data_IF_825088701242
#
_entry.id   IF_825088701242
#
_cell.length_a   1.000
_cell.length_b   1.000
_cell.length_c   1.000
_cell.angle_alpha   90.00
_cell.angle_beta   90.00
_cell.angle_gamma   90.00
#
_symmetry.space_group_name_H-M   'P 1'
#
loop_
_entity.id
_entity.type
_entity.pdbx_description
1 polymer ?
#
# COMPACT_ATOMS: atom_id res chain seq x y z
N UNK A 1 -23.65 -37.73 -10.80
CA UNK A 1 -23.37 -36.89 -9.67
C UNK A 1 -21.77 -36.26 -10.00
N UNK A 2 -21.54 -36.68 -11.43
CA UNK A 2 -20.41 -36.91 -11.67
C UNK A 2 -20.15 -34.82 -11.93
N UNK A 3 -21.08 -34.18 -11.96
CA UNK A 3 -20.90 -32.61 -12.50
C UNK A 3 -20.73 -31.80 -11.54
N UNK A 4 -21.19 -32.13 -10.78
CA UNK A 4 -20.74 -31.36 -9.47
C UNK A 4 -19.64 -31.24 -8.92
N UNK A 5 -18.77 -32.03 -9.23
CA UNK A 5 -16.87 -32.18 -8.53
C UNK A 5 -15.95 -31.13 -9.74
N UNK A 6 -16.44 -31.09 -10.82
CA UNK A 6 -16.04 -30.11 -11.80
C UNK A 6 -15.92 -28.62 -11.24
N UNK A 7 -17.22 -28.12 -10.95
CA UNK A 7 -17.60 -26.44 -10.40
C UNK A 7 -17.11 -26.46 -9.43
N UNK A 8 -16.95 -27.29 -8.07
CA UNK A 8 -15.96 -27.38 -7.38
C UNK A 8 -14.53 -27.11 -7.63
N UNK A 9 -14.05 -28.11 -8.17
CA UNK A 9 -12.35 -27.90 -8.79
C UNK A 9 -12.17 -26.19 -9.38
N UNK A 10 -13.12 -25.68 -10.46
CA UNK A 10 -12.98 -24.70 -10.66
C UNK A 10 -12.82 -23.42 -9.95
N UNK A 11 -13.78 -23.53 -8.62
CA UNK A 11 -13.75 -22.46 -8.20
C UNK A 11 -12.80 -22.06 -7.32
N UNK A 12 -11.76 -23.51 -6.78
CA UNK A 12 -10.79 -23.54 -5.98
C UNK A 12 -9.44 -23.13 -6.67
N UNK A 13 -9.19 -22.08 -8.50
CA UNK A 13 -8.22 -21.80 -9.16
C UNK A 13 -8.52 -20.24 -8.50
N UNK A 14 -9.34 -19.78 -8.40
CA UNK A 14 -9.19 -18.27 -8.11
C UNK A 14 -8.54 -17.54 -7.27
N UNK A 15 -6.85 -18.06 -6.98
CA UNK A 15 -6.58 -17.47 -6.15
C UNK A 15 -5.93 -15.78 -6.56
N UNK A 16 -6.26 -15.00 -5.75
CA UNK A 16 -5.46 -13.39 -5.97
C UNK A 16 -4.11 -13.54 -6.39
N UNK A 17 -4.04 -13.39 -7.66
CA UNK A 17 -2.46 -13.22 -8.19
C UNK A 17 -2.18 -11.70 -7.82
N UNK A 18 -1.07 -11.79 -7.02
CA UNK A 18 -0.46 -10.34 -6.37
C UNK A 18 0.44 -10.12 -7.92
N UNK A 19 0.39 -9.91 -8.45
CA UNK A 19 1.31 -9.69 -9.68
C UNK A 19 1.68 -7.72 -9.79
N UNK A 20 3.16 -7.64 -9.15
CA UNK A 20 3.22 -6.61 -8.99
C UNK A 20 3.81 -6.21 -10.26
N UNK A 21 4.32 -5.45 -11.02
CA UNK A 21 4.71 -5.36 -12.28
C UNK A 21 5.82 -4.23 -11.87
N UNK A 22 6.86 -4.75 -12.83
CA UNK A 22 8.21 -3.35 -12.57
C UNK A 22 8.31 -3.14 -14.01
N UNK A 23 8.53 -2.05 -14.32
CA UNK A 23 8.82 -1.10 -15.18
C UNK A 23 10.15 -0.14 -14.78
N UNK A 24 10.88 -0.12 -16.14
CA UNK A 24 12.28 0.55 -15.91
C UNK A 24 13.02 1.08 -17.61
N UNK A 25 13.55 2.18 -17.34
CA UNK A 25 14.01 2.41 -18.81
C UNK A 25 15.69 1.83 -19.28
N UNK A 26 16.00 0.91 -20.10
CA UNK A 26 17.07 0.60 -20.57
C UNK A 26 17.82 1.69 -20.84
N UNK A 27 19.13 2.06 -20.52
CA UNK A 27 19.53 3.06 -20.41
C UNK A 27 20.23 3.42 -22.50
N UNK A 28 20.78 2.07 -22.59
CA UNK A 28 21.53 2.43 -23.91
C UNK A 28 20.53 2.10 -25.15
N UNK A 29 19.33 1.53 -24.96
CA UNK A 29 18.38 1.89 -25.97
C UNK A 29 17.40 2.55 -26.02
N UNK A 30 17.16 3.70 -24.93
CA UNK A 30 16.26 4.36 -24.28
C UNK A 30 15.15 3.61 -24.22
N UNK A 31 14.88 2.23 -24.35
CA UNK A 31 13.38 1.52 -24.25
C UNK A 31 12.59 1.20 -22.94
N UNK A 32 11.68 1.13 -22.51
CA UNK A 32 10.85 0.68 -21.69
C UNK A 32 10.65 -0.97 -21.75
N UNK A 33 10.42 -1.26 -20.55
CA UNK A 33 10.53 -2.87 -20.34
C UNK A 33 9.54 -2.57 -19.37
N UNK A 34 8.62 -3.59 -19.35
CA UNK A 34 7.44 -4.11 -18.34
C UNK A 34 7.95 -5.55 -18.10
N UNK A 35 7.62 -6.07 -16.37
CA UNK A 35 8.21 -7.21 -16.34
C UNK A 35 7.42 -7.30 -14.93
N UNK A 36 6.63 -8.66 -14.74
CA UNK A 36 6.06 -9.39 -13.56
C UNK A 36 6.88 -9.83 -12.78
N UNK A 37 8.18 -9.94 -12.66
CA UNK A 37 9.11 -10.14 -11.96
C UNK A 37 10.62 -9.17 -12.08
N UNK A 38 11.22 -9.13 -10.67
CA UNK A 38 11.84 -8.14 -10.30
C UNK A 38 13.06 -8.11 -11.22
N UNK A 39 13.92 -7.51 -11.59
CA UNK A 39 15.15 -7.61 -12.61
C UNK A 39 16.07 -7.68 -11.24
N UNK A 40 16.67 -8.77 -12.01
CA UNK A 40 18.12 -9.55 -11.21
C UNK A 40 18.52 -8.71 -10.54
N UNK A 41 19.10 -7.09 -10.64
CA UNK A 41 19.34 -5.70 -9.68
C UNK A 41 18.72 -5.31 -9.17
N UNK A 42 17.33 -5.22 -9.10
CA UNK A 42 16.57 -4.74 -8.45
C UNK A 42 16.59 -4.64 -6.62
N UNK A 43 16.98 -5.91 -6.10
CA UNK A 43 17.25 -6.44 -5.14
C UNK A 43 18.43 -6.63 -4.80
N UNK A 44 19.70 -6.69 -5.64
CA UNK A 44 20.96 -6.56 -5.35
C UNK A 44 21.95 -4.83 -4.79
N UNK A 45 22.73 -4.82 -4.30
CA UNK A 45 23.43 -3.64 -3.74
C UNK A 45 23.90 -3.23 -5.06
N UNK A 46 24.07 -3.69 -6.15
CA UNK A 46 24.42 -3.04 -7.37
C UNK A 46 23.01 -1.64 -8.10
N UNK A 47 24.05 -0.74 -8.32
CA UNK A 47 23.13 0.62 -9.01
C UNK A 47 22.49 -0.04 -10.33
N UNK A 48 21.20 -0.30 -10.54
CA UNK A 48 20.96 -0.49 -11.77
C UNK A 48 20.15 1.19 -12.11
N UNK A 49 19.20 0.71 -13.47
CA UNK A 49 18.89 1.46 -13.73
C UNK A 49 17.29 2.62 -12.60
N UNK A 50 16.40 3.10 -13.02
CA UNK A 50 14.99 3.57 -12.08
C UNK A 50 14.21 2.25 -12.65
N UNK A 51 13.67 1.66 -11.90
CA UNK A 51 12.47 0.77 -11.94
C UNK A 51 11.12 1.82 -10.85
N UNK A 52 10.35 1.69 -11.79
CA UNK A 52 8.82 1.82 -10.96
C UNK A 52 8.35 0.91 -10.45
N UNK A 53 7.49 0.22 -9.52
CA UNK A 53 7.15 -0.52 -8.88
C UNK A 53 5.66 -0.69 -9.02
N UNK A 54 5.01 -0.73 -9.15
CA UNK A 54 3.55 -1.28 -8.99
C UNK A 54 2.77 -2.55 -8.42
N UNK A 55 1.92 -2.10 -7.97
CA UNK A 55 0.91 -3.23 -7.18
C UNK A 55 -0.90 -2.57 -7.18
N UNK A 56 -1.04 -3.45 -8.42
CA UNK A 56 -2.78 -3.54 -8.61
C UNK A 56 -3.24 -1.81 -9.04
N UNK A 57 -2.31 -1.51 -9.99
CA UNK A 57 -1.87 -0.49 -11.07
C UNK A 57 -1.73 0.80 -10.16
N UNK A 58 -1.24 0.49 -8.83
CA UNK A 58 -0.38 1.96 -7.91
C UNK A 58 0.50 2.02 -7.61
N UNK A 59 1.10 2.72 -7.74
CA UNK A 59 2.87 3.13 -7.95
C UNK A 59 3.38 2.88 -6.38
N UNK A 60 4.04 1.62 -6.05
CA UNK A 60 4.21 1.24 -4.58
C UNK A 60 5.62 1.99 -4.80
N UNK A 61 6.86 1.59 -5.59
CA UNK A 61 8.27 2.41 -5.59
C UNK A 61 8.56 2.50 -6.53
N UNK A 62 9.66 3.80 -6.23
CA UNK A 62 10.52 4.56 -7.22
C UNK A 62 11.62 4.50 -6.84
N UNK A 63 12.34 3.82 -7.13
CA UNK A 63 14.43 3.67 -6.87
C UNK A 63 14.84 4.77 -7.36
N UNK A 64 14.15 5.48 -8.03
CA UNK A 64 14.71 7.15 -8.92
C UNK A 64 14.65 8.08 -7.45
N UNK A 65 13.81 7.88 -6.43
CA UNK A 65 13.72 8.76 -5.57
C UNK A 65 14.78 8.65 -4.43
N UNK A 66 15.83 9.61 -4.38
CA UNK A 66 16.77 9.39 -3.31
C UNK A 66 16.45 10.05 -2.48
N UNK A 67 16.23 8.86 -0.92
CA UNK A 67 16.02 9.39 0.27
C UNK A 67 16.95 9.98 1.45
N UNK A 68 16.80 10.50 2.05
CA UNK A 68 18.01 11.07 2.71
C UNK A 68 17.81 9.64 4.32
N UNK A 69 18.79 9.80 4.80
CA UNK A 69 19.38 8.18 5.84
C UNK A 69 18.03 8.75 6.91
N UNK A 70 17.76 9.76 7.61
CA UNK A 70 17.18 10.58 8.60
C UNK A 70 15.38 10.10 7.61
N UNK A 71 15.10 10.12 6.45
CA UNK A 71 13.45 10.48 6.57
C UNK A 71 13.62 9.04 5.75
N UNK A 72 14.73 8.22 5.98
CA UNK A 72 14.20 6.58 5.78
C UNK A 72 14.30 5.61 6.83
N UNK A 73 14.78 6.51 8.09
CA UNK A 73 14.54 5.58 9.56
C UNK A 73 12.75 6.30 9.30
N UNK A 74 12.74 7.45 9.35
CA UNK A 74 11.25 7.86 9.78
C UNK A 74 9.93 6.95 9.00
N UNK A 75 10.34 6.96 7.50
CA UNK A 75 9.19 5.92 7.05
C UNK A 75 9.20 4.22 7.86
N UNK A 76 10.78 4.24 8.05
CA UNK A 76 10.26 2.74 8.98
C UNK A 76 9.51 2.45 10.11
N UNK A 77 10.10 3.39 10.77
CA UNK A 77 9.68 3.67 12.33
C UNK A 77 8.16 4.09 11.98
N UNK A 78 7.14 4.71 10.73
CA UNK A 78 5.93 5.21 10.64
C UNK A 78 5.21 3.82 10.28
N UNK A 79 6.15 2.81 9.53
CA UNK A 79 5.67 1.35 8.67
C UNK A 79 5.72 0.57 9.71
N UNK A 80 6.30 0.47 10.88
CA UNK A 80 6.45 -1.00 11.84
C UNK A 80 5.29 -0.31 12.62
N UNK A 81 5.07 1.29 12.74
CA UNK A 81 3.61 1.73 13.94
C UNK A 81 2.49 1.11 12.76
N UNK A 82 2.21 1.37 11.48
CA UNK A 82 1.51 1.11 11.03
C UNK A 82 1.28 -0.60 10.75
N UNK A 83 2.02 -1.94 10.64
CA UNK A 83 1.83 -2.61 11.12
C UNK A 83 1.51 -3.39 12.17
N UNK A 84 1.50 -2.86 13.35
CA UNK A 84 1.45 -2.60 14.48
C UNK A 84 -0.55 -2.97 14.89
N UNK A 85 -0.55 -1.43 14.38
CA UNK A 85 -2.17 -1.00 14.23
C UNK A 85 -2.66 -2.03 13.29
N UNK A 86 -2.26 -2.53 11.87
CA UNK A 86 -2.86 -3.31 11.29
C UNK A 86 -3.44 -4.71 11.75
N UNK A 87 -1.95 -4.98 12.50
CA UNK A 87 -2.12 -6.36 12.96
C UNK A 87 -3.28 -6.42 14.27
N UNK A 88 -3.45 -5.42 15.05
CA UNK A 88 -4.33 -5.30 16.11
C UNK A 88 -5.78 -5.40 15.59
N UNK A 89 -6.30 -4.54 14.53
CA UNK A 89 -7.42 -4.42 13.30
C UNK A 89 -8.10 -6.02 13.15
N UNK A 90 -6.97 -6.52 12.75
CA UNK A 90 -7.02 -7.97 11.90
C UNK A 90 -7.45 -9.22 13.46
N UNK A 91 -6.50 -9.19 14.06
CA UNK A 91 -6.79 -9.49 15.34
C UNK A 91 -8.19 -9.03 15.89
N UNK A 92 -8.64 -8.09 16.42
CA UNK A 92 -10.19 -7.69 16.59
C UNK A 92 -10.95 -8.44 15.77
N UNK A 93 -10.83 -8.13 14.82
CA UNK A 93 -11.98 -8.56 12.90
C UNK A 93 -11.93 -10.36 13.67
N UNK A 94 -10.89 -10.91 13.70
CA UNK A 94 -10.59 -12.26 13.93
C UNK A 94 -11.36 -12.68 15.36
N UNK A 95 -11.45 -12.10 16.16
CA UNK A 95 -12.19 -12.19 17.56
C UNK A 95 -13.76 -11.92 17.56
N UNK A 96 -14.36 -10.73 16.80
CA UNK A 96 -15.84 -10.64 16.03
C UNK A 96 -16.14 -11.97 15.59
N UNK A 97 -15.51 -12.15 14.48
CA UNK A 97 -15.79 -13.60 13.93
C UNK A 97 -16.44 -14.67 14.57
N UNK A 98 -14.92 -15.04 15.38
CA UNK A 98 -15.29 -15.72 16.09
C UNK A 98 -16.48 -16.43 17.16
N UNK A 99 -16.79 -14.73 18.10
CA UNK A 99 -17.44 -14.62 18.91
C UNK A 99 -18.99 -15.16 18.30
N UNK A 100 -19.26 -14.57 16.83
CA UNK A 100 -20.51 -14.35 15.94
C UNK A 100 -20.64 -16.15 15.14
N UNK A 101 -19.30 -17.34 15.06
CA UNK A 101 -19.78 -18.27 14.93
C UNK A 101 -20.27 -18.80 15.77
N UNK A 102 -19.20 -18.79 17.23
CA UNK A 102 -19.80 -19.03 18.14
C UNK A 102 -21.30 -18.98 18.72
N UNK A 103 -21.55 -17.83 18.52
CA UNK A 103 -23.51 -17.65 18.78
C UNK A 103 -23.75 -18.81 17.45
N UNK A 104 -23.34 -18.21 16.46
CA UNK A 104 -24.13 -19.33 15.52
C UNK A 104 -24.64 -21.21 16.13
N UNK A 105 -23.12 -21.58 16.46
CA UNK A 105 -22.98 -22.44 16.60
C UNK A 105 -23.67 -23.06 18.24
N UNK A 106 -24.07 -22.18 19.12
CA UNK A 106 -24.87 -22.90 20.21
C UNK A 106 -26.34 -22.86 20.08
N UNK A 107 -26.62 -22.50 18.57
CA UNK A 107 -28.40 -22.97 18.32
C UNK A 107 -29.21 -21.41 18.66
N UNK A 108 -28.19 -20.56 19.47
CA UNK A 108 -29.23 -19.61 19.89
C UNK A 108 -29.53 -18.23 18.71
N UNK A 109 -29.77 -18.57 17.28
CA UNK A 109 -30.01 -17.45 16.18
C UNK A 109 -30.77 -18.47 15.23
N UNK A 110 -31.95 -18.51 15.78
CA UNK A 110 -33.64 -18.83 14.84
C UNK A 110 -32.78 -18.37 13.48
N UNK A 111 -32.17 -19.07 12.15
CA UNK A 111 -31.94 -18.37 11.16
C UNK A 111 -32.76 -16.93 10.56
N UNK A 112 -32.85 -15.82 10.78
CA UNK A 112 -33.50 -14.91 9.93
C UNK A 112 -33.96 -15.21 8.60
N UNK A 113 -35.43 -15.53 8.41
CA UNK A 113 -35.86 -16.90 7.42
C UNK A 113 -35.40 -16.20 6.09
N UNK A 114 -33.95 -17.04 5.44
CA UNK A 114 -33.70 -17.14 4.09
C UNK A 114 -35.14 -16.31 3.49
N UNK A 115 -34.86 -15.22 2.80
CA UNK A 115 -35.82 -14.81 2.33
C UNK A 115 -36.24 -16.07 0.97
N UNK A 116 -37.15 -16.13 0.69
CA UNK A 116 -37.93 -17.46 -0.11
C UNK A 116 -36.66 -16.92 -0.98
N UNK A 117 -36.03 -18.70 -0.94
CA UNK A 117 -35.07 -19.23 -1.88
C UNK A 117 -35.58 -18.81 -3.51
N UNK A 118 -36.08 -17.77 -4.17
CA UNK A 118 -36.53 -17.35 -5.41
C UNK A 118 -36.60 -18.99 -6.05
N UNK A 119 -38.18 -18.86 -6.24
CA UNK A 119 -37.95 -21.02 -6.69
C UNK A 119 -36.73 -21.07 -7.62
N UNK A 120 -35.98 -22.22 -7.73
CA UNK A 120 -35.49 -22.55 -8.94
C UNK A 120 -36.34 -22.60 -10.12
N UNK A 121 -36.40 -21.79 -11.06
CA UNK A 121 -36.63 -21.27 -12.47
C UNK A 121 -35.25 -22.51 -13.47
N UNK A 122 -36.70 -23.82 -13.80
CA UNK A 122 -35.82 -24.82 -14.64
C UNK A 122 -34.75 -23.80 -15.27
N UNK A 123 -33.58 -24.50 -15.95
CA UNK A 123 -32.62 -24.13 -17.10
C UNK A 123 -33.84 -24.19 -18.65
N UNK A 124 -33.37 -23.00 -19.00
CA UNK A 124 -34.00 -22.38 -19.99
C UNK A 124 -33.06 -21.34 -20.64
N UNK A 125 -32.21 -21.94 -21.37
CA UNK A 125 -31.60 -21.23 -22.40
C UNK A 125 -30.50 -19.91 -21.94
N UNK A 126 -29.33 -20.36 -22.48
CA UNK A 126 -28.89 -19.26 -22.36
C UNK A 126 -28.65 -17.83 -23.54
N UNK A 127 -29.28 -17.03 -22.43
CA UNK A 127 -29.43 -15.70 -23.31
C UNK A 127 -27.93 -15.03 -22.64
N UNK A 128 -26.99 -14.37 -23.12
CA UNK A 128 -26.11 -13.56 -23.33
C UNK A 128 -26.99 -12.31 -22.44
N UNK A 129 -26.63 -11.88 -21.22
CA UNK A 129 -26.32 -10.93 -20.41
C UNK A 129 -25.54 -9.75 -21.16
N UNK A 130 -24.78 -9.41 -22.41
CA UNK A 130 -24.22 -8.45 -22.77
C UNK A 130 -24.78 -7.03 -22.19
N UNK A 131 -24.49 -6.60 -20.51
CA UNK A 131 -24.85 -5.88 -20.57
C UNK A 131 -23.67 -4.66 -20.41
N UNK A 132 -24.14 -4.17 -21.40
CA UNK A 132 -23.03 -2.94 -22.06
C UNK A 132 -23.25 -2.29 -20.91
N UNK A 133 -22.04 -1.44 -20.45
CA UNK A 133 -22.30 -1.05 -19.44
C UNK A 133 -22.90 0.89 -18.96
N UNK A 134 -23.96 1.09 -18.87
CA UNK A 134 -24.60 2.02 -18.50
C UNK A 134 -23.89 3.31 -18.37
N UNK A 135 -23.84 4.13 -19.79
CA UNK A 135 -22.80 5.55 -19.78
C UNK A 135 -23.64 6.02 -18.77
N UNK A 136 -22.89 6.40 -18.01
CA UNK A 136 -23.27 7.06 -16.35
C UNK A 136 -23.25 8.56 -17.23
N UNK A 137 -24.48 9.08 -17.83
CA UNK A 137 -25.07 10.61 -18.59
C UNK A 137 -24.70 11.43 -17.23
N UNK A 138 -23.42 12.13 -17.16
CA UNK A 138 -23.66 13.47 -16.16
C UNK A 138 -24.04 14.55 -16.76
N UNK A 139 -25.33 14.80 -16.28
CA UNK A 139 -25.37 16.10 -16.66
C UNK A 139 -24.66 17.10 -16.54
N UNK A 140 -25.26 18.48 -17.59
CA UNK A 140 -23.63 19.32 -17.72
C UNK A 140 -23.66 20.24 -16.02
N UNK A 141 -24.68 19.92 -14.87
CA UNK A 141 -24.73 21.15 -13.56
C UNK A 141 -23.76 19.65 -13.25
N UNK A 142 -23.34 18.61 -13.09
CA UNK A 142 -22.91 17.74 -12.46
C UNK A 142 -21.71 18.16 -12.92
N UNK A 143 -21.32 18.78 -14.24
CA UNK A 143 -19.50 18.83 -14.75
C UNK A 143 -19.42 19.20 -14.04
N UNK A 144 -20.07 20.76 -13.55
CA UNK A 144 -20.04 22.06 -13.92
C UNK A 144 -19.97 22.12 -12.10
N UNK A 145 -19.98 21.25 -11.41
CA UNK A 145 -20.02 21.20 -10.09
C UNK A 145 -18.74 19.96 -9.57
N UNK A 146 -18.41 19.63 -10.82
CA UNK A 146 -17.38 18.40 -10.58
C UNK A 146 -15.86 19.60 -10.80
N UNK A 147 -16.32 20.39 -11.50
CA UNK A 147 -15.23 21.54 -12.48
C UNK A 147 -14.99 22.36 -11.08
N UNK A 148 -15.98 23.24 -10.66
CA UNK A 148 -15.62 23.94 -9.36
C UNK A 148 -15.20 23.10 -8.18
N UNK A 149 -15.32 21.95 -7.59
CA UNK A 149 -14.91 21.27 -6.67
C UNK A 149 -13.05 21.10 -6.97
N UNK A 150 -12.96 20.73 -8.46
CA UNK A 150 -11.13 20.56 -9.06
C UNK A 150 -10.81 22.03 -8.50
N UNK A 151 -11.25 23.15 -9.07
CA UNK A 151 -10.72 24.27 -8.98
C UNK A 151 -10.46 24.76 -7.21
N UNK A 152 -11.54 24.34 -6.59
CA UNK A 152 -11.29 24.37 -4.99
C UNK A 152 -9.93 23.91 -4.85
N UNK A 153 -9.82 23.00 -5.09
CA UNK A 153 -8.94 21.91 -4.18
C UNK A 153 -7.61 22.02 -4.70
N UNK A 154 -7.22 22.72 -6.51
CA UNK A 154 -6.71 23.39 -6.41
C UNK A 154 -5.77 24.53 -5.88
N UNK A 155 -6.40 25.04 -5.87
CA UNK A 155 -6.28 26.33 -4.99
C UNK A 155 -6.02 26.20 -3.65
N UNK A 156 -6.28 25.35 -3.03
CA UNK A 156 -6.29 24.81 -1.35
C UNK A 156 -5.04 23.95 -1.56
N UNK A 157 -4.49 23.42 -2.84
CA UNK A 157 -2.92 22.81 -2.33
C UNK A 157 -1.77 23.51 -2.77
N UNK A 158 -2.18 24.55 -4.13
CA UNK A 158 -1.27 25.52 -4.21
C UNK A 158 -0.99 26.26 -2.98
N UNK A 159 -1.90 26.85 -2.12
CA UNK A 159 -1.67 27.57 -1.01
C UNK A 159 -1.13 26.71 0.19
N UNK A 160 -1.19 25.58 0.35
CA UNK A 160 0.02 24.83 0.91
C UNK A 160 1.12 24.70 0.70
N UNK A 161 1.00 24.30 -0.21
CA UNK A 161 2.57 24.07 -1.20
C UNK A 161 3.39 25.42 -1.23
N UNK A 162 3.06 26.64 -1.18
CA UNK A 162 3.15 28.01 -0.76
C UNK A 162 4.06 28.21 0.67
N UNK A 163 3.31 27.89 1.40
CA UNK A 163 4.05 27.92 2.77
C UNK A 163 4.33 26.80 3.45
N UNK A 164 4.96 25.57 2.72
CA UNK A 164 5.64 25.12 2.65
C UNK A 164 7.20 25.67 2.33
N UNK A 165 6.85 26.09 0.80
CA UNK A 165 8.57 26.74 0.39
C UNK A 165 8.70 27.90 1.60
N UNK A 166 7.71 28.54 1.97
CA UNK A 166 8.17 30.01 2.55
C UNK A 166 9.18 29.69 4.27
N UNK A 167 8.50 28.16 4.74
CA UNK A 167 9.18 27.71 5.85
C UNK A 167 10.87 27.31 5.81
N UNK A 168 11.10 27.24 4.60
CA UNK A 168 12.43 26.39 4.87
C UNK A 168 12.92 27.13 4.60
N UNK A 169 12.84 28.51 3.83
CA UNK A 169 13.91 29.58 3.67
C UNK A 169 13.78 31.26 4.76
N UNK A 170 14.62 30.23 6.02
CA UNK A 170 15.01 31.20 7.07
C UNK A 170 16.57 32.16 6.25
N UNK A 171 16.70 32.75 5.55
CA UNK A 171 17.92 33.80 4.83
C UNK A 171 18.77 33.46 6.78
N UNK A 172 19.24 33.48 7.48
CA UNK A 172 20.00 33.88 8.52
C UNK A 172 20.70 32.58 9.34
N UNK A 173 20.78 31.37 9.21
CA UNK A 173 20.93 30.11 9.79
C UNK A 173 22.37 30.00 8.89
N UNK A 174 23.24 30.81 8.52
CA UNK A 174 24.25 30.41 8.57
C UNK A 174 24.93 29.00 9.38
N UNK A 175 25.07 27.98 8.33
CA UNK A 175 25.81 26.85 9.23
C UNK A 175 26.94 27.21 10.09
N UNK A 176 27.10 26.65 11.16
CA UNK A 176 28.30 27.45 12.08
C UNK A 176 29.39 26.99 11.11
N UNK A 177 30.34 27.71 10.88
CA UNK A 177 31.78 27.31 10.07
C UNK A 177 32.11 25.97 11.17
N UNK A 178 31.59 24.80 10.04
CA UNK A 178 32.39 23.34 10.51
C UNK A 178 33.76 23.48 10.67
N UNK A 179 34.17 23.92 12.21
CA UNK A 179 35.93 23.88 12.28
C UNK A 179 36.26 22.31 12.53
N UNK A 180 36.85 22.15 11.40
CA UNK A 180 37.55 20.88 10.95
C UNK A 180 38.18 20.00 11.82
N UNK A 181 38.01 20.21 13.28
CA UNK A 181 38.77 19.57 14.11
C UNK A 181 37.58 18.61 15.53
N UNK A 182 37.05 17.41 14.85
CA UNK A 182 36.04 16.65 15.48
C UNK A 182 36.82 15.37 15.58
N UNK A 183 37.86 15.29 16.51
CA UNK A 183 38.08 14.34 17.12
C UNK A 183 37.79 12.94 16.50
N UNK A 184 38.53 12.10 15.46
CA UNK A 184 37.76 11.02 15.12
C UNK A 184 37.59 9.94 16.56
N UNK A 185 36.52 9.97 17.20
CA UNK A 185 36.11 9.23 18.09
C UNK A 185 36.64 7.59 17.80
N UNK A 186 37.47 7.04 18.67
CA UNK A 186 37.86 5.84 18.45
C UNK A 186 36.18 5.19 18.15
N UNK A 187 36.15 3.86 17.39
CA UNK A 187 35.12 2.74 17.01
C UNK A 187 34.90 2.59 18.73
N UNK A 188 34.02 2.80 19.52
CA UNK A 188 33.63 1.94 21.16
C UNK A 188 33.83 0.57 20.80
N UNK A 189 34.53 0.01 21.71
CA UNK A 189 34.27 -1.37 21.59
C UNK A 189 33.28 -2.20 22.26
N UNK A 190 33.02 -3.07 21.61
CA UNK A 190 32.12 -4.38 21.92
C UNK A 190 31.76 -4.45 23.22
N UNK A 191 33.42 -4.60 23.72
CA UNK A 191 32.83 -4.51 25.80
C UNK A 191 32.52 -3.48 26.16
N UNK A 192 32.55 -1.72 25.62
CA UNK A 192 31.98 -0.82 26.19
C UNK A 192 30.55 -0.80 26.09
N UNK A 193 30.28 -0.92 24.52
CA UNK A 193 28.76 -1.30 24.33
C UNK A 193 27.56 -2.37 25.23
N UNK A 194 28.45 -3.05 24.94
CA UNK A 194 28.10 -4.45 26.53
C UNK A 194 27.49 -3.53 27.68
N UNK A 195 28.35 -2.91 28.66
CA UNK A 195 28.70 -2.38 29.69
C UNK A 195 27.32 -1.61 29.88
N UNK A 196 27.36 -0.37 28.67
CA UNK A 196 26.61 0.73 28.58
C UNK A 196 24.95 0.15 28.55
N UNK A 197 24.69 -1.47 28.05
CA UNK A 197 23.57 -2.12 27.94
C UNK A 197 23.06 -2.61 29.14
N UNK A 198 24.76 -2.65 29.98
CA UNK A 198 24.00 -3.56 31.17
C UNK A 198 23.41 -2.83 32.17
N UNK A 199 24.29 -1.39 32.01
CA UNK A 199 23.62 -0.33 33.06
C UNK A 199 22.26 0.20 32.91
N UNK A 200 21.72 0.41 31.75
CA UNK A 200 20.43 0.46 31.38
C UNK A 200 19.41 -0.62 32.00
N UNK A 201 19.97 -1.80 32.08
CA UNK A 201 18.70 -2.49 32.60
C UNK A 201 18.47 -2.36 33.83
N UNK A 202 19.77 -1.94 35.00
CA UNK A 202 19.61 -1.86 36.30
C UNK A 202 18.91 -0.69 36.89
N UNK A 203 18.63 0.24 36.07
CA UNK A 203 17.26 1.14 36.50
C UNK A 203 15.56 0.81 36.03
#
# INVERSE_FOLDING_TARGET
>A
MMRSGIVLLLLLVMVPASARMYQWSDPDSGRTHFSGEPPAWYRSDANGPRVFVFDRGQLVDDTGVSVNAERRRALRQQALVKAADDQEAARRRAEESAALQAEFAAGNTALPPLLPQAAAEPAAEAGMIEAAPEEIQLTEEQVNELRDLVADWEARNEAANQQQVQGVIEPGSSPPATDADTPSTPPISREELLRYLDSQAAE
#
